data_IF_055818888330
#
_entry.id   IF_055818888330
#
_cell.length_a   1.000
_cell.length_b   1.000
_cell.length_c   1.000
_cell.angle_alpha   90.00
_cell.angle_beta   90.00
_cell.angle_gamma   90.00
#
_symmetry.space_group_name_H-M   'P 1'
#
loop_
_entity.id
_entity.type
_entity.pdbx_description
1 polymer ?
#
# COMPACT_ATOMS: atom_id res chain seq x y z
N UNK A 1 11.07 -30.67 -4.29
CA UNK A 1 10.86 -29.56 -3.44
C UNK A 1 12.10 -29.09 -3.15
N UNK A 2 12.91 -27.60 -3.28
CA UNK A 2 13.76 -27.15 -3.10
C UNK A 2 13.82 -26.21 -1.57
N UNK A 3 14.40 -26.97 -0.92
CA UNK A 3 14.50 -26.69 1.01
C UNK A 3 14.93 -25.03 0.74
N UNK A 4 13.74 -24.19 1.06
CA UNK A 4 13.61 -23.18 1.42
C UNK A 4 15.08 -22.73 3.05
N UNK A 5 15.35 -22.04 2.59
CA UNK A 5 16.50 -21.28 3.67
C UNK A 5 15.88 -20.45 4.89
N UNK A 6 16.13 -21.35 6.21
CA UNK A 6 15.33 -20.66 7.05
C UNK A 6 14.72 -19.15 7.26
N UNK A 7 15.48 -18.09 6.20
CA UNK A 7 16.02 -17.10 6.05
C UNK A 7 15.12 -16.68 5.37
N UNK A 8 14.74 -17.31 3.84
CA UNK A 8 13.60 -16.85 3.29
C UNK A 8 11.92 -17.28 3.89
N UNK A 9 12.23 -18.40 4.17
CA UNK A 9 10.71 -18.66 4.98
C UNK A 9 10.40 -17.65 5.83
N UNK A 10 11.08 -16.92 6.66
CA UNK A 10 10.76 -16.11 7.77
C UNK A 10 10.73 -14.64 6.97
N UNK A 11 11.55 -14.20 5.54
CA UNK A 11 11.02 -13.13 5.04
C UNK A 11 9.29 -13.27 4.56
N UNK A 12 9.23 -14.49 3.64
CA UNK A 12 7.82 -14.74 3.08
C UNK A 12 6.63 -14.84 4.02
N UNK A 13 7.16 -15.70 5.69
CA UNK A 13 6.13 -15.28 7.01
C UNK A 13 5.74 -13.88 7.15
N UNK A 14 6.82 -12.97 7.48
CA UNK A 14 7.03 -11.72 7.33
C UNK A 14 5.90 -10.59 6.34
N UNK A 15 6.06 -10.88 5.27
CA UNK A 15 5.10 -10.41 4.10
C UNK A 15 4.09 -10.98 3.97
N UNK A 16 3.88 -12.65 4.29
CA UNK A 16 2.32 -12.91 4.66
C UNK A 16 1.80 -11.93 5.53
N UNK A 17 2.24 -11.67 6.74
CA UNK A 17 1.66 -10.89 8.00
C UNK A 17 1.79 -9.56 7.51
N UNK A 18 2.24 -9.10 7.06
CA UNK A 18 2.41 -7.66 6.45
C UNK A 18 1.03 -7.38 5.57
N UNK A 19 1.02 -8.18 4.50
CA UNK A 19 -0.12 -8.50 3.62
C UNK A 19 -1.87 -8.54 4.54
N UNK A 20 -1.71 -9.30 5.69
CA UNK A 20 -2.82 -10.10 6.23
C UNK A 20 -3.23 -8.72 7.22
N UNK A 21 -2.53 -8.20 7.76
CA UNK A 21 -2.50 -6.95 8.72
C UNK A 21 -3.26 -5.84 7.80
N UNK A 22 -2.52 -5.48 6.98
CA UNK A 22 -3.24 -4.29 6.00
C UNK A 22 -4.42 -4.91 4.97
N UNK A 23 -4.89 -6.12 4.86
CA UNK A 23 -6.02 -6.33 4.18
C UNK A 23 -7.50 -6.10 5.76
N UNK A 24 -6.97 -6.08 6.99
CA UNK A 24 -7.78 -6.35 8.00
C UNK A 24 -7.77 -4.57 8.20
N UNK A 25 -6.70 -3.90 8.13
CA UNK A 25 -6.96 -2.62 7.93
C UNK A 25 -7.78 -2.16 7.56
N UNK A 26 -8.24 -2.28 5.91
CA UNK A 26 -9.32 -1.95 5.27
C UNK A 26 -10.75 -1.79 6.19
N UNK A 27 -10.98 -2.70 6.67
CA UNK A 27 -12.21 -2.95 7.89
C UNK A 27 -12.62 -1.73 8.57
N UNK A 28 -11.47 -1.70 9.19
CA UNK A 28 -11.02 -0.42 10.64
C UNK A 28 -11.27 0.76 10.09
N UNK A 29 -10.71 1.02 8.78
CA UNK A 29 -10.82 2.29 7.98
C UNK A 29 -11.89 2.63 7.54
N UNK A 30 -12.71 2.19 7.01
CA UNK A 30 -13.96 2.21 6.41
C UNK A 30 -15.21 2.59 7.54
N UNK A 31 -15.18 1.21 8.57
CA UNK A 31 -16.04 1.19 9.75
C UNK A 31 -15.18 2.57 10.63
N UNK A 32 -14.03 3.16 10.94
CA UNK A 32 -13.81 4.41 11.47
C UNK A 32 -13.97 5.93 10.88
N UNK A 33 -13.94 5.37 9.31
CA UNK A 33 -14.67 6.56 8.77
C UNK A 33 -15.75 7.10 8.30
N UNK A 34 -17.09 6.18 8.73
CA UNK A 34 -18.50 6.45 9.00
C UNK A 34 -18.23 7.24 10.16
N UNK A 35 -17.78 6.39 11.44
CA UNK A 35 -18.68 6.75 12.85
C UNK A 35 -17.70 8.37 12.95
N UNK A 36 -16.08 8.36 12.63
CA UNK A 36 -15.24 9.80 13.05
C UNK A 36 -14.96 10.86 11.63
N UNK A 37 -15.31 10.09 10.44
CA UNK A 37 -15.31 10.72 9.43
C UNK A 37 -13.75 10.55 8.55
N UNK A 38 -14.26 10.78 6.85
CA UNK A 38 -12.98 10.38 6.65
C UNK A 38 -11.14 11.18 6.58
N UNK A 39 -11.45 12.13 6.94
CA UNK A 39 -10.33 13.46 6.97
C UNK A 39 -9.52 12.63 8.98
N UNK A 40 -10.54 12.26 9.49
CA UNK A 40 -10.58 12.18 10.89
C UNK A 40 -9.34 11.07 11.06
N UNK A 41 -9.93 9.60 10.40
CA UNK A 41 -9.19 8.46 10.76
C UNK A 41 -7.96 8.63 10.01
N UNK A 42 -7.51 8.88 8.80
CA UNK A 42 -6.85 9.20 7.75
C UNK A 42 -5.50 10.15 8.79
N UNK A 43 -6.07 11.46 9.27
CA UNK A 43 -5.12 12.15 10.00
C UNK A 43 -4.83 10.97 11.56
N UNK A 44 -5.56 10.50 11.93
CA UNK A 44 -5.15 9.50 13.30
C UNK A 44 -3.89 8.54 12.72
N UNK A 45 -4.35 7.87 11.61
CA UNK A 45 -3.89 6.96 11.11
C UNK A 45 -2.08 7.46 10.82
N UNK A 46 -1.95 8.67 9.98
CA UNK A 46 -1.25 9.68 9.80
C UNK A 46 0.11 10.00 10.81
N UNK A 47 -0.61 10.41 12.13
CA UNK A 47 -0.06 10.46 13.21
C UNK A 47 0.61 9.11 14.06
N UNK A 48 -0.38 8.12 14.16
CA UNK A 48 0.10 7.14 14.68
C UNK A 48 1.45 6.53 13.78
N UNK A 49 1.55 6.59 12.56
CA UNK A 49 2.55 6.42 11.80
C UNK A 49 3.25 6.91 12.04
N UNK A 50 3.66 8.28 12.15
CA UNK A 50 4.49 9.23 12.26
C UNK A 50 5.25 8.98 13.57
N UNK A 51 4.45 9.07 14.84
CA UNK A 51 5.22 8.60 16.00
C UNK A 51 5.83 7.21 16.29
N UNK A 52 5.08 6.16 15.17
CA UNK A 52 5.81 5.37 15.43
C UNK A 52 7.21 5.39 14.69
N UNK A 53 7.00 5.46 13.72
CA UNK A 53 8.18 6.07 12.97
C UNK A 53 9.66 6.60 13.69
N UNK A 54 8.97 7.49 14.40
CA UNK A 54 9.76 8.49 15.32
C UNK A 54 9.99 7.54 16.71
N UNK A 55 9.61 6.43 16.93
CA UNK A 55 9.90 6.16 18.07
C UNK A 55 10.49 4.37 17.64
N UNK A 56 10.93 4.32 16.39
CA UNK A 56 11.65 3.49 15.56
C UNK A 56 13.03 3.57 15.44
N UNK A 57 12.82 5.34 15.24
CA UNK A 57 14.23 6.34 15.21
C UNK A 57 15.70 5.81 15.61
N UNK A 58 15.51 6.06 17.45
CA UNK A 58 16.06 5.42 18.35
C UNK A 58 16.87 4.14 18.29
N UNK A 59 15.80 3.23 18.02
CA UNK A 59 16.44 1.60 17.59
C UNK A 59 16.62 1.67 16.45
N UNK A 60 16.50 2.10 15.19
CA UNK A 60 17.28 1.97 14.30
C UNK A 60 18.66 2.70 14.26
N UNK A 61 18.84 3.79 15.11
CA UNK A 61 20.33 4.35 15.39
C UNK A 61 21.26 3.45 16.44
N UNK A 62 20.59 2.65 17.11
CA UNK A 62 21.41 1.68 18.05
C UNK A 62 21.78 0.12 17.16
N UNK A 63 20.66 -0.37 16.22
CA UNK A 63 20.63 -1.02 15.21
C UNK A 63 22.47 -0.51 14.19
N UNK A 64 22.84 0.30 14.02
CA UNK A 64 23.61 0.98 12.75
C UNK A 64 22.87 0.87 11.99
N UNK A 65 21.71 1.29 11.54
CA UNK A 65 20.57 1.31 10.17
C UNK A 65 20.00 2.21 9.85
N UNK A 66 20.53 3.52 10.78
CA UNK A 66 19.83 4.79 10.82
C UNK A 66 21.44 5.48 9.98
N UNK A 67 20.76 6.36 8.99
CA UNK A 67 21.49 7.03 7.63
C UNK A 67 21.18 8.53 7.96
N UNK A 68 22.58 9.10 8.57
CA UNK A 68 22.51 10.39 9.01
C UNK A 68 22.95 11.45 8.24
N UNK A 69 22.44 12.28 8.04
CA UNK A 69 22.95 13.46 7.12
C UNK A 69 24.18 14.02 7.14
N UNK A 70 25.15 14.23 6.78
CA UNK A 70 26.40 14.40 6.75
C UNK A 70 26.48 15.95 6.47
N UNK A 71 25.96 16.75 5.60
CA UNK A 71 25.91 17.84 4.84
C UNK A 71 24.38 18.73 5.43
N UNK A 72 24.72 20.08 5.75
CA UNK A 72 23.76 20.87 5.75
C UNK A 72 22.53 20.59 3.93
N UNK A 73 23.68 20.58 3.18
CA UNK A 73 22.32 20.52 1.81
C UNK A 73 21.83 19.69 1.92
N UNK A 74 22.68 17.82 2.10
CA UNK A 74 21.86 16.63 2.62
C UNK A 74 20.53 16.88 3.68
N UNK A 75 20.79 17.44 4.34
CA UNK A 75 19.77 18.23 4.99
C UNK A 75 18.24 18.43 4.92
N UNK A 76 18.97 19.75 3.67
CA UNK A 76 18.12 20.52 3.34
C UNK A 76 16.86 19.48 2.48
N UNK A 77 18.03 18.80 1.31
CA UNK A 77 17.63 17.96 0.66
C UNK A 77 16.82 16.77 0.72
N UNK A 78 16.89 16.48 2.25
CA UNK A 78 15.78 15.10 2.96
C UNK A 78 14.72 16.00 2.94
N UNK A 79 14.93 17.15 3.86
CA UNK A 79 13.86 18.07 4.12
C UNK A 79 12.66 18.45 3.15
N UNK A 80 13.50 18.69 2.04
CA UNK A 80 12.49 19.41 0.47
C UNK A 80 11.75 17.96 0.49
N UNK A 81 12.68 16.84 0.11
CA UNK A 81 11.94 15.42 -0.55
C UNK A 81 11.36 15.16 0.38
N UNK A 82 11.25 14.87 1.71
CA UNK A 82 10.12 14.80 2.86
C UNK A 82 9.23 15.63 2.69
N UNK A 83 9.19 16.66 2.39
CA UNK A 83 7.90 17.82 2.26
C UNK A 83 7.30 17.01 0.57
N UNK A 84 7.80 17.33 -0.17
CA UNK A 84 7.57 17.18 -1.72
C UNK A 84 6.50 15.42 -1.03
N UNK A 85 7.56 14.79 -0.46
CA UNK A 85 6.94 13.13 -1.07
C UNK A 85 5.66 13.23 0.28
N UNK A 86 5.80 13.67 1.45
CA UNK A 86 4.78 13.96 2.31
C UNK A 86 3.26 14.50 1.66
N UNK A 87 3.26 15.86 0.91
CA UNK A 87 2.23 16.56 0.06
C UNK A 87 1.64 15.57 -0.80
N UNK A 88 2.80 14.68 -1.83
CA UNK A 88 2.13 13.66 -2.82
C UNK A 88 1.18 12.60 -2.07
N UNK A 89 1.65 12.31 -0.76
CA UNK A 89 1.36 11.15 -0.29
C UNK A 89 0.09 11.00 0.66
N UNK A 90 -0.38 12.80 1.00
CA UNK A 90 -1.18 13.32 1.51
C UNK A 90 -2.27 13.28 0.58
N UNK A 91 -2.41 14.09 -0.25
CA UNK A 91 -2.95 13.72 -1.74
C UNK A 91 -3.95 12.52 -1.96
N UNK A 92 -2.62 11.72 -2.62
CA UNK A 92 -2.88 10.13 -2.84
C UNK A 92 -3.64 9.69 -1.23
N UNK A 93 -3.62 9.65 -0.38
CA UNK A 93 -3.98 9.11 1.04
C UNK A 93 -5.47 9.44 0.99
N UNK A 94 -5.75 10.61 0.88
CA UNK A 94 -7.20 12.07 0.52
C UNK A 94 -8.16 11.26 -0.27
N UNK A 95 -7.07 10.81 -1.54
CA UNK A 95 -8.05 10.48 -2.50
C UNK A 95 -8.62 9.08 -2.69
N UNK A 96 -7.76 8.28 -2.28
CA UNK A 96 -7.79 6.70 -1.83
C UNK A 96 -9.27 6.60 -0.53
N UNK A 97 -9.31 7.45 -0.15
CA UNK A 97 -10.25 7.55 0.77
C UNK A 97 -11.48 7.92 0.69
N UNK A 98 -11.27 8.71 -0.10
CA UNK A 98 -12.84 9.00 -1.05
C UNK A 98 -13.40 8.01 -1.60
N UNK A 99 -12.45 6.75 -2.53
CA UNK A 99 -12.49 5.98 -3.16
C UNK A 99 -13.62 5.01 -2.43
N UNK A 100 -12.86 4.69 -0.83
CA UNK A 100 -13.13 3.55 -0.13
C UNK A 100 -14.80 4.35 0.60
N UNK A 101 -14.77 5.09 0.77
CA UNK A 101 -16.93 5.50 1.20
C UNK A 101 -17.57 4.96 0.01
N UNK A 102 -17.53 5.08 -1.02
CA UNK A 102 -18.16 4.66 -1.90
C UNK A 102 -18.21 3.04 -2.12
N UNK A 103 -17.39 2.49 -2.32
CA UNK A 103 -17.08 0.79 -2.53
C UNK A 103 -17.06 -0.01 -1.15
N UNK A 104 -17.25 -1.47 -1.39
CA UNK A 104 -17.54 -2.19 -0.21
C UNK A 104 -16.04 -2.54 0.16
N UNK A 105 -15.87 -2.62 1.68
CA UNK A 105 -13.87 -2.85 1.92
C UNK A 105 -13.39 -4.12 1.32
N UNK A 106 -14.47 -5.22 0.87
CA UNK A 106 -14.02 -6.12 -0.02
C UNK A 106 -13.47 -5.41 -1.41
N UNK A 107 -14.01 -4.92 -1.73
CA UNK A 107 -13.63 -4.36 -3.23
C UNK A 107 -12.57 -3.08 -2.97
N UNK A 108 -13.45 -2.55 -2.26
CA UNK A 108 -11.68 -1.39 -1.70
C UNK A 108 -10.38 -2.04 -2.27
N UNK A 109 -9.87 -3.40 -1.11
CA UNK A 109 -8.75 -3.97 -0.36
C UNK A 109 -9.01 -4.93 -2.00
N UNK A 110 -9.16 -5.18 -3.08
CA UNK A 110 -9.36 -6.15 -3.94
C UNK A 110 -8.51 -5.00 -5.27
N UNK A 111 -9.21 -4.05 -5.56
CA UNK A 111 -8.66 -3.38 -6.37
C UNK A 111 -7.28 -2.35 -6.14
N UNK A 112 -7.22 -1.99 -4.56
CA UNK A 112 -6.26 -1.39 -4.02
C UNK A 112 -4.76 -2.31 -4.32
N UNK A 113 -5.16 -3.86 -4.08
CA UNK A 113 -4.21 -4.86 -4.71
C UNK A 113 -4.31 -5.03 -5.50
N UNK A 114 -5.09 -4.90 -7.25
CA UNK A 114 -4.50 -4.51 -8.31
C UNK A 114 -3.40 -3.99 -8.41
N UNK A 115 -2.67 -2.86 -8.02
CA UNK A 115 -1.85 -2.50 -8.22
C UNK A 115 -0.50 -3.85 -8.31
N UNK A 116 -1.04 -4.82 -7.65
CA UNK A 116 0.63 -5.90 -7.99
C UNK A 116 0.76 -6.74 -9.68
N UNK A 117 -0.92 -6.58 -10.18
CA UNK A 117 -0.86 -6.04 -11.51
C UNK A 117 -0.41 -5.66 -12.05
N UNK A 118 0.05 -4.00 -12.72
CA UNK A 118 0.50 -3.55 -12.59
C UNK A 118 2.14 -3.40 -12.73
N UNK A 119 2.82 -4.32 -11.96
CA UNK A 119 4.01 -4.07 -11.43
C UNK A 119 4.86 -4.88 -13.03
N UNK A 120 3.96 -6.19 -13.09
CA UNK A 120 5.32 -6.70 -14.33
C UNK A 120 4.73 -6.08 -15.23
N UNK A 121 3.22 -5.31 -15.74
CA UNK A 121 3.37 -4.44 -16.81
C UNK A 121 4.20 -3.65 -17.19
N UNK A 122 4.52 -2.19 -15.92
CA UNK A 122 5.64 -1.24 -15.91
C UNK A 122 6.78 -1.98 -16.16
N UNK A 123 7.33 -3.36 -15.87
CA UNK A 123 7.97 -4.07 -15.77
C UNK A 123 8.75 -4.48 -16.86
N UNK A 124 7.36 -4.58 -17.77
CA UNK A 124 7.84 -5.04 -19.54
C UNK A 124 8.57 -3.15 -19.92
N UNK A 125 7.68 -2.60 -19.49
CA UNK A 125 8.45 -0.88 -20.43
C UNK A 125 9.91 -0.77 -19.99
N UNK A 126 10.04 -1.24 -18.75
CA UNK A 126 12.00 -1.27 -18.66
C UNK A 126 12.40 -2.68 -18.98
N UNK A 127 11.90 -3.07 -20.04
CA UNK A 127 12.09 -4.13 -20.69
C UNK A 127 13.02 -5.14 -19.84
N UNK A 128 12.45 -5.53 -18.83
CA UNK A 128 12.30 -6.94 -17.35
C UNK A 128 11.40 -8.14 -17.77
N UNK A 129 11.99 -9.26 -18.35
CA UNK A 129 11.14 -10.09 -18.54
C UNK A 129 10.39 -10.86 -17.43
N UNK A 130 8.79 -10.44 -17.66
CA UNK A 130 7.82 -11.43 -16.83
C UNK A 130 7.72 -12.32 -17.16
N UNK A 131 7.97 -13.62 -15.80
CA UNK A 131 7.62 -15.24 -16.38
C UNK A 131 6.12 -15.33 -16.42
N UNK A 132 5.85 -16.54 -17.44
CA UNK A 132 4.15 -17.17 -17.58
C UNK A 132 3.79 -16.90 -16.45
N UNK A 133 4.18 -17.45 -15.11
CA UNK A 133 3.24 -17.31 -13.75
C UNK A 133 2.77 -15.93 -13.65
N UNK A 134 3.37 -14.84 -13.85
CA UNK A 134 3.15 -13.64 -13.36
C UNK A 134 2.27 -13.06 -14.27
N UNK A 135 1.76 -13.67 -15.68
CA UNK A 135 1.06 -13.70 -16.51
C UNK A 135 -0.59 -14.47 -16.30
N UNK A 136 -0.12 -15.59 -15.67
CA UNK A 136 -1.41 -16.04 -15.13
C UNK A 136 -2.13 -15.28 -13.33
N UNK A 137 -1.07 -14.84 -12.83
CA UNK A 137 -1.55 -14.55 -11.48
C UNK A 137 -2.22 -12.79 -12.12
N UNK A 138 -1.68 -12.18 -13.09
CA UNK A 138 -2.41 -10.94 -13.42
C UNK A 138 -3.90 -11.61 -14.72
N UNK A 139 -4.07 -13.09 -14.82
CA UNK A 139 -5.00 -13.24 -15.51
C UNK A 139 -6.53 -13.63 -14.57
N UNK A 140 -5.91 -14.29 -13.22
CA UNK A 140 -6.83 -14.60 -12.36
C UNK A 140 -6.79 -13.41 -11.30
N UNK A 141 -6.27 -12.75 -10.83
CA UNK A 141 -6.80 -11.14 -10.51
C UNK A 141 -7.72 -10.54 -11.58
N UNK A 142 -7.78 -10.74 -12.83
CA UNK A 142 -8.30 -10.18 -13.59
C UNK A 142 -10.25 -10.84 -13.41
N UNK A 143 -9.96 -11.98 -13.34
CA UNK A 143 -11.18 -13.08 -12.97
C UNK A 143 -11.64 -12.69 -11.41
N UNK A 144 -11.24 -12.41 -10.59
CA UNK A 144 -10.96 -12.45 -9.46
C UNK A 144 -11.62 -10.77 -9.19
N UNK A 145 -11.46 -9.85 -10.30
CA UNK A 145 -11.89 -8.46 -10.06
C UNK A 145 -13.38 -8.46 -10.78
N UNK A 146 -13.14 -9.32 -11.72
CA UNK A 146 -14.65 -9.51 -12.70
C UNK A 146 -15.95 -9.90 -11.94
N UNK A 147 -15.56 -11.22 -11.18
CA UNK A 147 -16.19 -11.62 -9.83
C UNK A 147 -16.83 -10.75 -9.03
N UNK A 148 -16.05 -10.27 -8.36
CA UNK A 148 -16.01 -9.24 -7.31
C UNK A 148 -17.22 -7.88 -7.95
N UNK A 149 -16.63 -7.57 -9.29
CA UNK A 149 -17.33 -6.08 -9.54
C UNK A 149 -18.82 -6.71 -10.49
N UNK A 150 -18.85 -7.82 -10.87
CA UNK A 150 -19.76 -8.31 -11.42
C UNK A 150 -21.08 -8.89 -10.33
N UNK A 151 -20.61 -9.60 -9.39
CA UNK A 151 -21.44 -10.01 -8.72
C UNK A 151 -21.95 -8.94 -7.38
N UNK A 152 -21.09 -7.89 -7.69
CA UNK A 152 -21.13 -6.62 -6.33
C UNK A 152 -22.13 -5.73 -7.49
N UNK A 153 -23.24 -4.76 -6.60
CA UNK A 153 -24.02 -3.69 -6.63
C UNK A 153 -23.74 -2.79 -7.93
N UNK A 154 -22.30 -2.51 -7.68
CA UNK A 154 -21.65 -1.31 -8.22
C UNK A 154 -20.78 -2.04 -9.19
N UNK A 155 -21.16 -1.40 -10.48
CA UNK A 155 -20.63 -1.39 -11.89
C UNK A 155 -18.91 -0.87 -11.62
N UNK A 156 -17.74 -0.79 -12.62
CA UNK A 156 -16.99 -0.57 -12.52
C UNK A 156 -16.98 1.37 -12.74
N UNK A 157 -16.73 2.09 -11.47
CA UNK A 157 -16.98 3.32 -11.30
C UNK A 157 -15.33 4.52 -11.57
N UNK A 158 -15.87 5.60 -11.09
CA UNK A 158 -14.53 6.12 -10.74
C UNK A 158 -13.74 6.04 -9.54
N UNK A 159 -14.45 5.35 -8.81
CA UNK A 159 -14.15 5.22 -7.32
C UNK A 159 -13.04 4.41 -7.48
N UNK A 160 -12.94 3.17 -8.33
CA UNK A 160 -11.60 1.77 -8.76
C UNK A 160 -11.12 2.28 -9.27
N UNK A 161 -11.01 3.70 -10.19
CA UNK A 161 -9.76 4.30 -11.02
C UNK A 161 -9.31 4.85 -9.54
N UNK A 162 -9.56 5.56 -9.04
CA UNK A 162 -8.90 6.36 -7.28
C UNK A 162 -8.54 5.29 -6.85
N UNK A 163 -8.69 4.29 -6.49
CA UNK A 163 -8.26 3.39 -5.41
C UNK A 163 -6.89 2.06 -5.96
N UNK A 164 -6.51 2.76 -7.46
CA UNK A 164 -5.54 1.71 -8.27
C UNK A 164 -4.57 3.23 -8.08
N UNK A 165 -4.69 4.12 -7.71
CA UNK A 165 -3.99 5.69 -7.87
C UNK A 165 -3.81 5.89 -6.37
#
# INVERSE_FOLDING_TARGET
MKRMSMRRLRGNLLLLLTAFIWGVAFVAQKSGSEDLGAFSVIGIRSLIGAAGLLAALPLLDRMGLAHKPATSQERKGLLTGGVLCGFAMFFATNLQQFAIKDVSEGKAAFVTALYIVLVPVLGLFLHRRATLFNWLGVALAAVGLYLLCAMGETGVGVSDLLLLL
#
